data_IF_735692337405
#
_entry.id   IF_735692337405
#
_cell.length_a   1.000
_cell.length_b   1.000
_cell.length_c   1.000
_cell.angle_alpha   90.00
_cell.angle_beta   90.00
_cell.angle_gamma   90.00
#
_symmetry.space_group_name_H-M   'P 1'
#
loop_
_entity.id
_entity.type
_entity.pdbx_description
1 polymer ?
#
# COMPACT_ATOMS: atom_id res chain seq x y z
N UNK A 1 -16.56 -37.39 -38.12
CA UNK A 1 -15.98 -37.34 -36.97
C UNK A 1 -14.84 -36.88 -37.46
N UNK A 2 -14.27 -36.00 -36.64
CA UNK A 2 -13.00 -34.82 -36.42
C UNK A 2 -12.61 -34.76 -35.44
N UNK A 3 -12.31 -34.56 -34.55
CA UNK A 3 -12.10 -34.54 -32.85
C UNK A 3 -10.79 -32.95 -33.35
N UNK A 4 -11.75 -31.72 -33.18
CA UNK A 4 -10.39 -30.75 -32.82
C UNK A 4 -10.17 -30.73 -31.52
N UNK A 5 -9.11 -30.72 -31.33
CA UNK A 5 -8.27 -30.21 -29.82
C UNK A 5 -8.14 -28.74 -29.88
N UNK A 6 -9.18 -28.20 -29.01
CA UNK A 6 -9.01 -26.83 -28.97
C UNK A 6 -7.81 -26.67 -27.97
N UNK A 7 -6.85 -26.20 -28.93
CA UNK A 7 -5.21 -25.58 -28.23
C UNK A 7 -5.68 -24.62 -27.30
N UNK A 8 -5.65 -24.80 -26.22
CA UNK A 8 -5.74 -23.90 -25.20
C UNK A 8 -4.32 -22.75 -25.09
N UNK A 9 -4.32 -21.85 -26.73
CA UNK A 9 -3.14 -21.23 -26.35
C UNK A 9 -3.09 -20.35 -26.11
N UNK A 10 -3.71 -19.58 -25.26
CA UNK A 10 -3.99 -17.94 -24.27
C UNK A 10 -4.39 -17.87 -23.09
N UNK A 11 -3.42 -18.86 -22.22
CA UNK A 11 -3.27 -18.02 -20.54
C UNK A 11 -1.74 -18.03 -21.06
N UNK A 12 -1.41 -17.05 -20.38
CA UNK A 12 -0.22 -16.25 -20.43
C UNK A 12 -0.64 -16.53 -19.07
N UNK A 13 0.39 -17.12 -18.07
CA UNK A 13 0.57 -17.28 -17.07
C UNK A 13 2.26 -16.51 -16.50
N UNK A 14 1.85 -15.09 -15.95
CA UNK A 14 3.23 -14.18 -15.58
C UNK A 14 3.61 -14.53 -13.96
N UNK A 15 4.24 -14.68 -13.57
CA UNK A 15 5.04 -15.14 -12.76
C UNK A 15 6.29 -13.49 -12.20
N UNK A 16 5.82 -13.23 -11.24
CA UNK A 16 6.36 -11.98 -10.48
C UNK A 16 7.55 -12.31 -9.88
N UNK A 17 8.60 -11.36 -9.65
CA UNK A 17 9.84 -11.34 -9.06
C UNK A 17 10.09 -9.94 -8.75
N UNK A 18 9.53 -9.14 -7.70
CA UNK A 18 9.62 -7.89 -7.36
C UNK A 18 10.54 -7.41 -6.41
N UNK A 19 11.95 -7.02 -6.53
CA UNK A 19 12.60 -6.34 -5.18
C UNK A 19 12.52 -4.92 -5.04
N UNK A 20 12.47 -4.72 -3.00
CA UNK A 20 12.33 -3.26 -3.31
C UNK A 20 10.98 -2.59 -3.46
N UNK A 21 9.64 -3.16 -3.36
CA UNK A 21 8.71 -2.59 -3.76
C UNK A 21 8.31 -1.68 -3.02
N UNK A 22 7.77 -0.74 -3.14
CA UNK A 22 6.82 -0.12 -2.52
C UNK A 22 5.45 -0.10 -2.74
N UNK A 23 4.72 0.25 -1.36
CA UNK A 23 3.08 -0.60 -1.18
C UNK A 23 2.33 0.00 -2.67
N UNK A 24 1.84 -1.10 -3.65
CA UNK A 24 1.05 -0.86 -4.56
C UNK A 24 0.19 -0.56 -4.88
N UNK A 25 -0.84 -0.65 -3.72
CA UNK A 25 -2.05 -0.43 -3.55
C UNK A 25 -2.88 -0.36 -2.64
N UNK A 26 -4.57 -0.35 -2.53
CA UNK A 26 -4.86 -0.79 -1.22
C UNK A 26 -5.31 -1.81 -1.14
N UNK A 27 -5.74 -2.18 0.21
CA UNK A 27 -5.98 -3.48 0.48
C UNK A 27 -7.22 -4.34 -0.55
N UNK A 28 -8.00 -3.31 -0.94
CA UNK A 28 -9.03 -4.33 -2.30
C UNK A 28 -8.42 -4.76 -3.34
N UNK A 29 -6.88 -3.69 -3.53
CA UNK A 29 -5.83 -3.94 -4.24
C UNK A 29 -5.13 -5.63 -4.21
N UNK A 30 -5.05 -5.39 -3.27
CA UNK A 30 -4.45 -6.33 -2.67
C UNK A 30 -4.80 -7.80 -2.27
N UNK A 31 -6.16 -7.88 -2.01
CA UNK A 31 -6.79 -8.99 -2.10
C UNK A 31 -7.36 -9.56 -3.77
N UNK A 32 -7.49 -8.54 -4.41
CA UNK A 32 -7.54 -9.20 -5.94
C UNK A 32 -6.11 -9.70 -6.68
N UNK A 33 -5.15 -8.61 -6.30
CA UNK A 33 -3.90 -9.55 -6.35
C UNK A 33 -3.35 -10.76 -6.33
N UNK A 34 -3.68 -11.17 -4.67
CA UNK A 34 -3.30 -12.13 -3.80
C UNK A 34 -4.35 -13.44 -4.38
N UNK A 35 -5.34 -13.06 -4.35
CA UNK A 35 -6.25 -14.23 -4.94
C UNK A 35 -6.32 -14.39 -6.30
N UNK A 36 -5.55 -14.31 -7.05
CA UNK A 36 -4.85 -14.74 -8.24
C UNK A 36 -3.15 -15.02 -8.21
N UNK A 37 -2.77 -14.54 -7.45
CA UNK A 37 -1.11 -14.85 -7.00
C UNK A 37 -0.32 -15.42 -6.29
N UNK A 38 -1.48 -15.76 -4.71
CA UNK A 38 -1.14 -16.01 -3.65
C UNK A 38 -0.34 -17.85 -3.57
N UNK A 39 -0.86 -18.54 -4.71
CA UNK A 39 -0.24 -19.60 -5.03
C UNK A 39 1.03 -20.11 -5.49
N UNK A 40 2.01 -19.40 -5.18
CA UNK A 40 3.42 -18.92 -5.69
C UNK A 40 3.63 -18.27 -6.70
N UNK A 41 2.67 -17.64 -7.63
CA UNK A 41 3.20 -16.56 -8.75
C UNK A 41 3.77 -15.13 -8.27
N UNK A 42 3.79 -14.58 -7.24
CA UNK A 42 4.02 -13.43 -6.82
C UNK A 42 5.10 -13.24 -5.78
N UNK A 43 6.46 -12.65 -5.50
CA UNK A 43 7.09 -12.83 -4.26
C UNK A 43 7.80 -11.25 -4.67
N UNK A 44 7.50 -10.50 -3.40
CA UNK A 44 8.62 -9.46 -3.05
C UNK A 44 9.78 -9.86 -2.22
N UNK A 45 10.95 -9.21 -2.68
CA UNK A 45 12.42 -9.44 -1.66
C UNK A 45 12.41 -8.15 -1.18
N UNK A 46 12.37 -7.98 0.22
CA UNK A 46 12.43 -6.75 1.13
C UNK A 46 13.33 -6.89 1.68
N UNK A 47 14.53 -5.81 2.03
CA UNK A 47 15.45 -5.69 2.84
C UNK A 47 14.31 -4.53 4.38
N UNK A 48 15.01 -5.50 5.54
CA UNK A 48 14.13 -5.14 6.33
C UNK A 48 14.66 -3.16 7.13
N UNK A 49 15.89 -2.90 6.49
CA UNK A 49 16.39 -1.86 6.70
C UNK A 49 16.47 -0.59 5.46
N UNK A 50 15.23 -1.24 4.53
CA UNK A 50 15.05 -0.67 3.54
C UNK A 50 13.93 0.25 3.72
N UNK A 51 13.28 1.50 3.55
CA UNK A 51 12.79 2.83 3.91
C UNK A 51 11.25 2.72 3.21
N UNK A 52 11.76 2.45 1.50
CA UNK A 52 11.02 2.36 0.61
C UNK A 52 9.40 1.80 0.58
N UNK A 53 10.00 0.22 0.56
CA UNK A 53 9.34 -0.77 0.98
C UNK A 53 7.77 -0.36 1.96
N UNK A 54 8.24 0.40 2.67
CA UNK A 54 7.06 1.55 4.09
C UNK A 54 6.56 2.45 3.36
N UNK A 55 6.56 3.08 1.99
CA UNK A 55 6.04 3.87 0.95
C UNK A 55 4.84 3.95 0.19
N UNK A 56 3.71 3.90 -0.09
CA UNK A 56 3.42 5.78 0.64
C UNK A 56 3.53 5.05 2.05
N UNK A 57 3.10 7.07 2.81
CA UNK A 57 2.62 6.49 4.15
C UNK A 57 1.35 6.15 3.69
N UNK A 58 0.64 5.36 4.73
CA UNK A 58 -0.29 4.41 5.11
C UNK A 58 -1.11 4.85 5.98
N UNK A 59 -2.89 5.11 6.08
CA UNK A 59 -3.98 5.59 6.85
C UNK A 59 -4.92 4.93 6.34
N UNK A 60 -5.89 4.03 7.45
CA UNK A 60 -6.58 3.44 7.38
C UNK A 60 -8.19 4.56 7.82
N UNK A 61 -8.72 4.81 7.11
CA UNK A 61 -10.15 5.50 7.95
C UNK A 61 -11.36 4.20 7.64
N UNK A 62 -12.43 4.76 8.80
CA UNK A 62 -13.53 3.94 8.28
C UNK A 62 -14.56 3.85 7.31
N UNK A 63 -13.88 4.48 6.47
CA UNK A 63 -14.31 4.76 4.71
C UNK A 63 -13.60 3.62 4.38
N UNK A 64 -13.02 2.96 4.41
CA UNK A 64 -12.04 2.10 3.50
C UNK A 64 -12.55 0.52 3.83
N UNK A 65 -13.53 0.47 4.70
CA UNK A 65 -14.23 -0.63 5.52
C UNK A 65 -15.12 -0.68 4.40
N UNK A 66 -15.58 -2.05 4.08
CA UNK A 66 -16.50 -2.71 3.38
C UNK A 66 -17.81 -2.33 4.14
N UNK A 67 -19.33 -2.32 2.92
CA UNK A 67 -20.33 -1.58 3.48
C UNK A 67 -20.94 -1.89 4.82
N UNK A 68 -20.39 -3.53 4.72
CA UNK A 68 -21.22 -4.36 6.51
C UNK A 68 -19.85 -4.22 7.18
N UNK A 69 -19.97 -3.19 7.60
CA UNK A 69 -18.75 -2.86 9.20
C UNK A 69 -19.26 -2.09 10.19
N UNK A 70 -18.68 -2.03 10.82
CA UNK A 70 -19.13 -1.35 12.49
C UNK A 70 -19.53 0.35 11.91
N UNK A 71 -18.78 0.80 10.87
CA UNK A 71 -18.65 2.63 10.61
C UNK A 71 -20.51 2.52 10.33
N UNK A 72 -20.65 2.27 9.56
CA UNK A 72 -22.40 2.20 9.27
C UNK A 72 -23.21 1.77 10.27
N UNK A 73 -23.04 0.57 11.13
CA UNK A 73 -23.39 0.17 12.20
C UNK A 73 -23.83 1.33 12.98
N UNK A 74 -22.53 1.76 13.60
CA UNK A 74 -22.57 3.09 14.67
C UNK A 74 -23.39 4.04 14.27
N UNK A 75 -23.26 4.42 13.20
CA UNK A 75 -24.14 5.55 12.54
C UNK A 75 -25.25 5.55 12.90
N UNK A 76 -26.18 4.14 12.23
CA UNK A 76 -27.31 3.54 12.85
C UNK A 76 -27.91 3.93 14.49
N UNK A 77 -26.99 3.43 15.13
CA UNK A 77 -27.39 2.98 16.29
C UNK A 77 -26.99 4.40 16.94
N UNK A 78 -26.57 5.07 16.89
CA UNK A 78 -26.09 7.15 17.29
C UNK A 78 -27.69 7.49 16.53
N UNK A 79 -27.74 7.09 15.53
CA UNK A 79 -28.89 8.16 15.00
C UNK A 79 -30.27 7.79 15.55
N UNK A 80 -30.29 6.51 16.20
CA UNK A 80 -31.72 6.16 16.79
C UNK A 80 -31.78 7.09 18.06
N UNK A 81 -30.68 7.54 19.20
CA UNK A 81 -30.57 7.83 20.28
C UNK A 81 -31.17 9.17 20.30
N UNK A 82 -31.79 9.93 22.05
CA UNK A 82 -31.85 11.01 21.99
C UNK A 82 -31.52 12.16 22.03
N UNK A 83 -31.73 13.33 21.52
CA UNK A 83 -31.48 14.51 20.98
C UNK A 83 -29.64 14.45 22.20
N UNK A 84 -29.76 14.55 23.15
CA UNK A 84 -28.54 15.31 23.78
C UNK A 84 -27.64 13.84 23.97
N UNK A 85 -28.02 12.58 23.98
CA UNK A 85 -26.94 11.66 24.01
C UNK A 85 -26.36 11.61 22.29
N UNK A 86 -27.30 11.89 21.22
CA UNK A 86 -27.04 11.61 19.85
C UNK A 86 -26.02 12.87 19.73
N UNK A 87 -26.24 13.79 20.19
CA UNK A 87 -24.81 14.89 20.35
C UNK A 87 -23.25 14.25 20.49
N UNK A 88 -23.36 14.02 22.04
CA UNK A 88 -22.33 13.50 22.49
C UNK A 88 -21.32 12.45 21.85
N UNK A 89 -22.54 10.96 21.64
CA UNK A 89 -22.04 10.10 20.69
C UNK A 89 -21.45 10.42 19.54
N UNK A 90 -22.28 11.44 18.71
CA UNK A 90 -21.48 12.44 17.84
C UNK A 90 -20.05 12.51 17.69
N UNK A 91 -19.87 13.23 18.89
CA UNK A 91 -18.76 14.32 19.16
C UNK A 91 -17.90 13.11 18.45
N UNK A 92 -17.99 12.07 20.27
CA UNK A 92 -17.34 10.87 20.39
C UNK A 92 -16.71 9.98 18.99
N UNK A 93 -17.70 9.80 17.77
CA UNK A 93 -17.70 9.46 17.31
C UNK A 93 -16.88 9.72 15.44
N UNK A 94 -17.01 11.39 15.78
CA UNK A 94 -16.07 12.46 14.79
C UNK A 94 -14.78 12.41 16.01
N UNK A 95 -14.59 12.30 16.63
CA UNK A 95 -13.11 12.19 17.43
C UNK A 95 -12.24 10.92 16.66
N UNK A 96 -12.83 9.94 16.91
CA UNK A 96 -12.43 8.71 15.88
C UNK A 96 -12.21 8.95 14.42
N UNK A 97 -13.62 9.38 14.24
CA UNK A 97 -13.75 9.20 12.71
C UNK A 97 -12.70 10.38 11.28
N UNK A 98 -12.65 11.52 11.84
CA UNK A 98 -12.15 12.63 11.57
C UNK A 98 -10.87 12.51 11.37
N UNK A 99 -9.72 12.29 12.29
CA UNK A 99 -8.35 12.36 11.99
C UNK A 99 -7.65 11.94 11.05
N UNK A 100 -7.99 10.84 11.01
CA UNK A 100 -7.88 9.50 9.65
C UNK A 100 -8.07 10.84 8.21
N UNK A 101 -9.34 11.25 8.04
CA UNK A 101 -10.05 11.80 6.91
C UNK A 101 -9.27 12.98 6.84
N UNK A 102 -8.99 14.02 8.07
CA UNK A 102 -7.64 14.89 7.90
C UNK A 102 -6.52 14.63 6.89
N UNK A 103 -5.83 13.66 7.66
CA UNK A 103 -4.32 12.69 7.36
C UNK A 103 -4.58 12.39 5.30
N UNK A 104 -5.56 12.29 5.37
CA UNK A 104 -6.29 11.45 3.87
C UNK A 104 -6.16 12.53 3.10
N UNK A 105 -7.10 13.50 3.51
CA UNK A 105 -7.11 14.60 2.67
C UNK A 105 -5.91 15.19 2.44
N UNK A 106 -4.95 15.97 3.47
CA UNK A 106 -3.67 16.41 3.22
C UNK A 106 -2.95 16.00 2.49
N UNK A 107 -2.72 14.25 2.58
CA UNK A 107 -1.85 13.68 1.84
C UNK A 107 -2.51 13.51 0.21
N UNK A 108 -3.66 13.39 -0.11
CA UNK A 108 -4.13 13.72 -1.59
C UNK A 108 -3.99 15.32 -2.37
N UNK A 109 -3.78 16.15 -1.11
CA UNK A 109 -3.24 17.78 -1.86
C UNK A 109 -2.37 17.57 -2.38
N UNK A 110 -1.34 17.20 -1.03
CA UNK A 110 -0.21 17.36 -1.02
C UNK A 110 0.69 16.46 -2.18
N UNK A 111 0.61 15.48 -2.05
CA UNK A 111 1.24 14.47 -2.58
C UNK A 111 0.74 13.96 -4.07
N UNK A 112 -0.84 14.67 -4.02
CA UNK A 112 -1.43 13.99 -4.91
C UNK A 112 -1.48 15.08 -6.21
N UNK A 113 -2.24 16.69 -6.02
CA UNK A 113 -2.44 17.07 -6.38
C UNK A 113 -1.31 18.55 -6.57
N UNK A 114 -0.99 18.95 -5.40
CA UNK A 114 0.23 19.63 -5.97
C UNK A 114 1.29 19.20 -6.61
N UNK A 115 1.81 17.88 -6.36
CA UNK A 115 2.92 17.02 -6.87
C UNK A 115 2.93 17.23 -8.48
N UNK A 116 1.05 16.80 -9.03
CA UNK A 116 1.15 17.13 -10.20
C UNK A 116 1.08 18.31 -10.51
N UNK A 117 0.81 19.55 -10.09
CA UNK A 117 1.07 20.69 -10.75
C UNK A 117 2.98 20.89 -11.07
N UNK A 118 3.49 20.18 -9.86
CA UNK A 118 5.09 20.50 -10.38
C UNK A 118 5.53 19.64 -11.11
N UNK A 119 5.24 18.36 -11.11
CA UNK A 119 5.51 17.95 -12.70
C UNK A 119 4.98 17.80 -13.96
N UNK A 120 3.96 18.83 -14.34
CA UNK A 120 3.44 19.44 -15.20
C UNK A 120 4.59 20.43 -15.48
N UNK A 121 5.34 21.27 -15.09
CA UNK A 121 5.93 22.23 -14.99
C UNK A 121 7.47 21.41 -16.26
N UNK A 122 7.11 20.33 -15.83
CA UNK A 122 8.71 19.51 -16.97
C UNK A 122 8.03 18.72 -17.52
N UNK A 123 6.47 18.09 -17.46
CA UNK A 123 6.15 17.01 -18.24
C UNK A 123 4.86 17.85 -19.03
N UNK A 124 4.76 18.97 -19.70
CA UNK A 124 3.03 19.88 -19.99
C UNK A 124 2.08 18.66 -20.50
N UNK A 125 2.39 17.44 -20.90
CA UNK A 125 1.48 16.37 -21.42
C UNK A 125 0.72 16.01 -20.09
N UNK A 126 1.45 15.89 -19.41
CA UNK A 126 1.25 14.74 -18.05
C UNK A 126 -0.38 15.10 -17.81
N UNK A 127 -0.96 13.90 -17.76
CA UNK A 127 -2.36 13.62 -17.28
C UNK A 127 -2.96 13.24 -16.25
N UNK A 128 -2.41 13.83 -14.99
CA UNK A 128 -2.74 13.47 -13.34
C UNK A 128 -3.58 12.47 -13.17
N UNK A 129 -4.02 11.15 -12.75
CA UNK A 129 -5.27 10.18 -12.85
C UNK A 129 -6.33 10.74 -11.88
N UNK A 130 -7.55 10.05 -11.88
CA UNK A 130 -8.35 10.39 -10.85
C UNK A 130 -7.61 9.68 -9.74
N UNK A 131 -7.64 10.22 -8.55
CA UNK A 131 -7.19 9.90 -7.01
C UNK A 131 -8.71 9.70 -6.41
N UNK A 132 -8.44 8.34 -5.97
CA UNK A 132 -9.26 7.04 -4.97
C UNK A 132 -9.14 7.86 -3.70
N UNK A 133 -10.40 7.97 -2.87
CA UNK A 133 -10.44 8.49 -2.02
C UNK A 133 -9.83 8.21 -0.77
N UNK A 134 -8.33 7.19 -0.28
CA UNK A 134 -7.67 6.84 0.47
C UNK A 134 -6.73 6.91 0.69
N UNK A 135 -5.79 6.70 1.66
CA UNK A 135 -4.17 6.04 2.10
C UNK A 135 -4.00 5.23 2.56
N UNK A 136 -5.04 3.77 2.19
CA UNK A 136 -4.87 2.78 2.68
C UNK A 136 -4.03 1.50 2.38
N UNK A 137 -2.94 2.10 1.86
CA UNK A 137 -1.83 1.53 0.99
C UNK A 137 -1.19 0.04 1.83
N UNK A 138 -0.92 -0.54 1.05
CA UNK A 138 -0.28 -2.21 1.63
C UNK A 138 0.76 -3.13 0.66
N UNK A 139 1.73 -3.54 1.78
CA UNK A 139 2.22 -4.35 0.66
C UNK A 139 1.42 -5.81 0.18
N UNK A 140 1.77 -6.36 -0.93
CA UNK A 140 1.15 -7.44 -1.52
C UNK A 140 2.45 -8.37 -2.02
N UNK A 141 1.74 -9.60 -2.43
CA UNK A 141 2.97 -11.15 -2.53
C UNK A 141 3.35 -11.32 -1.85
N UNK A 142 3.72 -12.41 -1.99
CA UNK A 142 4.46 -13.21 -1.14
C UNK A 142 5.66 -12.38 -1.11
N UNK A 143 6.00 -12.33 0.70
CA UNK A 143 7.35 -11.56 1.24
C UNK A 143 7.79 -12.18 1.55
N UNK A 144 9.40 -12.26 1.08
CA UNK A 144 10.58 -12.66 1.42
C UNK A 144 11.45 -11.44 2.26
N UNK A 145 11.39 -11.62 3.59
CA UNK A 145 12.19 -10.33 4.13
C UNK A 145 13.53 -11.11 4.88
N UNK A 146 14.16 -9.96 4.18
CA UNK A 146 15.41 -10.54 4.71
C UNK A 146 16.09 -9.55 5.55
N UNK A 147 16.53 -9.86 6.80
CA UNK A 147 16.48 -9.28 7.62
C UNK A 147 18.47 -9.21 8.40
N UNK A 148 18.63 -8.08 8.30
CA UNK A 148 19.93 -7.72 8.96
C UNK A 148 20.39 -8.54 9.62
N UNK A 149 21.66 -9.53 9.62
CA UNK A 149 22.15 -10.15 10.57
C UNK A 149 23.44 -8.99 11.35
N UNK A 150 24.01 -9.85 12.49
CA UNK A 150 24.69 -9.29 13.01
C UNK A 150 25.97 -8.89 12.26
N UNK A 151 26.85 -7.70 11.99
CA UNK A 151 27.82 -7.57 11.67
C UNK A 151 27.49 -6.45 10.10
N UNK A 152 25.82 -6.35 9.47
CA UNK A 152 25.23 -5.78 8.68
C UNK A 152 25.81 -4.62 8.63
N UNK A 153 25.31 -3.73 10.10
CA UNK A 153 25.73 -2.03 9.78
C UNK A 153 27.27 -1.62 9.78
N UNK A 154 28.26 -2.82 10.17
CA UNK A 154 29.47 -2.45 9.57
C UNK A 154 29.89 -2.49 7.83
N UNK A 155 29.26 -3.14 7.74
CA UNK A 155 29.04 -3.40 5.70
C UNK A 155 28.40 -2.24 5.33
N UNK A 156 26.89 -1.99 5.94
CA UNK A 156 26.12 -0.61 5.49
C UNK A 156 26.25 0.27 6.71
N UNK A 157 26.73 1.16 7.36
CA UNK A 157 26.73 2.11 7.51
C UNK A 157 25.34 3.30 7.41
N UNK A 158 24.90 3.26 8.84
CA UNK A 158 23.75 4.52 8.39
C UNK A 158 24.23 6.03 8.99
N UNK A 159 25.49 6.42 8.03
CA UNK A 159 25.62 7.56 8.15
C UNK A 159 24.99 9.17 7.91
N UNK A 160 24.05 8.91 7.40
CA UNK A 160 22.87 9.58 6.66
C UNK A 160 23.32 10.29 5.61
N UNK A 161 24.17 9.92 4.94
CA UNK A 161 24.59 11.14 3.87
C UNK A 161 23.94 10.48 2.75
N UNK A 162 23.64 8.92 2.86
CA UNK A 162 22.55 8.11 1.74
C UNK A 162 21.52 7.35 2.21
N UNK A 163 20.10 8.34 1.54
CA UNK A 163 18.76 7.92 2.31
C UNK A 163 18.81 6.14 1.30
N UNK A 164 19.17 6.22 0.31
CA UNK A 164 19.56 5.12 -0.67
C UNK A 164 20.13 3.78 -0.64
N UNK A 165 21.08 4.29 0.37
CA UNK A 165 21.87 3.20 0.93
C UNK A 165 21.12 1.65 0.88
N UNK A 166 20.19 1.20 1.62
CA UNK A 166 19.28 0.06 1.95
C UNK A 166 18.68 -0.08 0.59
N UNK A 167 18.27 0.69 0.12
CA UNK A 167 17.30 0.62 -1.40
C UNK A 167 18.38 0.49 -2.84
N UNK A 168 19.51 -0.17 -2.46
CA UNK A 168 20.31 -0.59 -3.71
C UNK A 168 20.33 -1.97 -3.45
N UNK A 169 21.37 -2.15 -4.82
CA UNK A 169 21.30 -3.06 -5.07
C UNK A 169 22.73 -4.68 -3.80
N UNK A 170 23.66 -3.61 -3.58
CA UNK A 170 24.77 -4.44 -2.88
C UNK A 170 24.34 -4.80 -1.46
N UNK A 171 23.76 -3.98 -0.68
CA UNK A 171 22.98 -4.57 0.89
C UNK A 171 22.22 -5.69 0.50
N UNK A 172 21.30 -5.69 -0.80
CA UNK A 172 19.80 -6.85 -0.88
C UNK A 172 20.99 -7.97 -1.51
N UNK A 173 22.32 -8.01 -1.98
CA UNK A 173 23.03 -9.45 -2.61
C UNK A 173 23.70 -9.69 -1.40
N UNK A 174 23.91 -9.02 -0.65
CA UNK A 174 24.54 -9.21 0.95
C UNK A 174 24.28 -10.20 1.71
N UNK A 175 22.48 -9.62 2.24
CA UNK A 175 21.72 -9.73 2.97
C UNK A 175 21.16 -11.46 1.72
N UNK A 176 21.18 -11.72 0.53
CA UNK A 176 20.90 -12.93 0.23
C UNK A 176 22.00 -13.86 0.36
N UNK A 177 23.04 -13.58 0.03
CA UNK A 177 24.43 -14.57 0.25
C UNK A 177 24.29 -15.11 1.71
N UNK A 178 23.65 -14.33 2.81
CA UNK A 178 23.28 -14.58 4.25
C UNK A 178 22.48 -15.64 4.59
N UNK A 179 21.72 -15.91 3.80
CA UNK A 179 20.59 -17.03 3.78
C UNK A 179 21.27 -18.45 3.42
#
# INVERSE_FOLDING_TARGET
MRHHKRLNLFLNRFKTYCSVAPKPGNLYFAYSYESTTQDGWAYNVINAADWVPQTPFSVQMLDDLPEVSPGPLMEGLIKKQPFFKRIILNMVYNSVRNPSRKVVKRYQKLLGKEMAKKIKTYLPDYKAPDYYNSSNYVRTGTSIVLYPKPGYGQKFPNEGKDMMLHHSFPPYLYLLNQE
#
